data_IF_100194159112
#
_entry.id   IF_100194159112
#
_cell.length_a   1.000
_cell.length_b   1.000
_cell.length_c   1.000
_cell.angle_alpha   90.00
_cell.angle_beta   90.00
_cell.angle_gamma   90.00
#
_symmetry.space_group_name_H-M   'P 1'
#
loop_
_entity.id
_entity.type
_entity.pdbx_description
1 polymer ?
#
# COMPACT_ATOMS: atom_id res chain seq x y z
N UNK A 1 21.67 -14.34 56.43
CA UNK A 1 21.02 -14.37 58.01
C UNK A 1 21.21 -12.82 58.06
N UNK A 2 19.67 -11.83 57.64
CA UNK A 2 19.71 -10.31 58.50
C UNK A 2 19.93 -9.35 57.27
N UNK A 3 19.28 -8.61 56.69
CA UNK A 3 18.16 -7.48 57.18
C UNK A 3 19.07 -6.42 57.35
N UNK A 4 18.72 -4.90 57.43
CA UNK A 4 17.79 -4.70 55.80
C UNK A 4 18.54 -3.04 56.20
N UNK A 5 17.75 -2.29 54.58
CA UNK A 5 17.29 -1.01 54.67
C UNK A 5 17.42 -0.05 55.78
N UNK A 6 18.16 0.87 55.02
CA UNK A 6 17.44 2.58 55.97
C UNK A 6 19.02 3.68 55.68
N UNK A 7 19.39 3.55 54.69
CA UNK A 7 20.26 5.01 54.36
C UNK A 7 20.34 5.59 52.80
N UNK A 8 18.27 5.57 52.47
CA UNK A 8 17.90 6.19 51.13
C UNK A 8 16.99 7.25 51.37
N UNK A 9 16.75 8.37 52.57
CA UNK A 9 15.66 9.22 52.50
C UNK A 9 16.71 10.69 52.73
N UNK A 10 15.84 11.60 52.00
CA UNK A 10 16.35 13.08 52.24
C UNK A 10 17.34 13.13 50.83
N UNK A 11 17.21 13.46 49.83
CA UNK A 11 17.31 14.04 48.69
C UNK A 11 15.84 14.83 48.49
N UNK A 12 16.30 16.06 49.22
CA UNK A 12 15.30 17.42 49.11
C UNK A 12 14.55 17.32 47.74
N UNK A 13 12.82 17.76 48.40
CA UNK A 13 12.08 18.27 46.72
C UNK A 13 12.18 20.05 47.77
N UNK A 14 12.90 20.46 46.36
CA UNK A 14 12.46 21.95 46.29
C UNK A 14 12.83 22.35 44.54
N UNK A 15 11.71 23.05 43.70
CA UNK A 15 12.07 23.88 42.93
C UNK A 15 11.21 22.77 41.62
N UNK A 16 10.06 22.71 41.97
CA UNK A 16 8.81 24.00 41.47
C UNK A 16 9.33 24.67 40.33
N UNK A 17 8.26 24.62 39.31
CA UNK A 17 8.11 25.41 38.43
C UNK A 17 8.80 25.39 36.82
N UNK A 18 8.52 24.42 36.34
CA UNK A 18 8.80 23.99 34.89
C UNK A 18 7.17 23.44 34.20
N UNK A 19 6.26 24.00 34.28
CA UNK A 19 5.12 23.81 34.12
C UNK A 19 5.07 24.55 32.12
N UNK A 20 6.11 23.70 31.86
CA UNK A 20 5.94 23.53 30.16
C UNK A 20 4.69 23.06 30.02
N UNK A 21 3.76 23.57 29.38
CA UNK A 21 2.56 23.44 28.74
C UNK A 21 2.99 22.90 27.53
N UNK A 22 2.88 21.67 27.32
CA UNK A 22 3.33 21.23 26.06
C UNK A 22 1.98 22.29 25.39
N UNK A 23 1.96 23.29 25.04
CA UNK A 23 1.01 23.87 23.70
C UNK A 23 0.82 22.77 22.74
N UNK A 24 -0.23 21.85 22.60
CA UNK A 24 -0.98 21.47 21.67
C UNK A 24 -1.04 22.36 20.38
N UNK A 25 0.14 22.71 19.96
CA UNK A 25 -0.35 23.65 18.82
C UNK A 25 -1.17 22.37 17.60
N UNK A 26 -2.49 22.23 18.36
CA UNK A 26 -3.23 21.79 17.09
C UNK A 26 -3.42 22.82 16.10
N UNK A 27 -2.62 22.41 14.96
CA UNK A 27 -2.52 22.98 13.89
C UNK A 27 -3.75 23.06 13.51
N UNK A 28 -4.40 23.97 13.15
CA UNK A 28 -5.97 23.87 12.77
C UNK A 28 -5.62 24.22 11.67
N UNK A 29 -5.46 22.81 11.30
CA UNK A 29 -6.43 22.77 9.99
C UNK A 29 -7.92 22.65 9.98
N UNK A 30 -8.28 24.07 10.47
CA UNK A 30 -9.30 24.53 10.13
C UNK A 30 -9.82 24.32 8.51
N UNK A 31 -10.59 22.53 8.15
CA UNK A 31 -11.23 22.25 6.74
C UNK A 31 -12.29 24.12 6.99
N UNK A 32 -12.56 24.83 5.95
CA UNK A 32 -13.67 25.75 5.80
C UNK A 32 -14.79 25.32 5.64
N UNK A 33 -14.89 23.82 5.77
CA UNK A 33 -16.12 22.77 5.55
C UNK A 33 -16.55 22.77 6.59
N UNK A 34 -17.99 21.96 6.63
CA UNK A 34 -18.84 21.34 7.59
C UNK A 34 -17.81 19.97 8.17
N UNK A 35 -18.39 19.75 9.15
CA UNK A 35 -17.39 18.98 9.97
C UNK A 35 -17.21 16.84 9.03
N UNK A 36 -18.81 17.17 8.66
CA UNK A 36 -19.21 15.88 7.74
C UNK A 36 -18.18 15.84 6.29
N UNK A 37 -18.33 17.19 5.67
CA UNK A 37 -17.40 16.95 4.83
C UNK A 37 -15.71 16.85 4.70
N UNK A 38 -15.42 17.16 5.74
CA UNK A 38 -13.88 17.23 6.33
C UNK A 38 -14.08 15.55 6.55
N UNK A 39 -14.69 14.92 6.55
CA UNK A 39 -14.66 13.55 7.44
C UNK A 39 -14.55 13.03 6.13
N UNK A 40 -15.37 13.37 4.91
CA UNK A 40 -15.51 12.32 3.90
C UNK A 40 -14.59 12.90 3.14
N UNK A 41 -14.14 13.88 2.50
CA UNK A 41 -12.71 14.25 2.01
C UNK A 41 -11.48 13.76 2.63
N UNK A 42 -11.61 13.18 3.68
CA UNK A 42 -10.55 12.72 4.40
C UNK A 42 -10.61 11.54 4.24
N UNK A 43 -11.74 10.56 4.28
CA UNK A 43 -11.77 9.45 4.04
C UNK A 43 -11.68 8.83 2.01
N UNK A 44 -12.14 9.79 1.41
CA UNK A 44 -11.54 9.84 0.07
C UNK A 44 -10.71 9.76 -0.34
N UNK A 45 -9.76 10.08 0.41
CA UNK A 45 -7.93 10.88 0.53
C UNK A 45 -7.34 9.69 0.78
N UNK A 46 -8.41 8.75 1.83
CA UNK A 46 -7.76 7.40 2.47
C UNK A 46 -7.45 6.25 1.26
N UNK A 47 -9.04 6.50 0.60
CA UNK A 47 -9.57 5.56 -0.16
C UNK A 47 -8.35 6.01 -1.36
N UNK A 48 -8.27 6.67 -1.80
CA UNK A 48 -7.19 7.09 -3.18
C UNK A 48 -5.89 6.63 -2.56
N UNK A 49 -5.29 6.65 -1.58
CA UNK A 49 -3.92 5.86 -1.21
C UNK A 49 -4.04 4.80 -0.97
N UNK A 50 -5.01 4.19 -0.87
CA UNK A 50 -5.31 2.45 -0.53
C UNK A 50 -4.98 1.90 -1.94
N UNK A 51 -5.40 2.25 -2.84
CA UNK A 51 -6.22 2.24 -4.03
C UNK A 51 -4.36 2.53 -4.93
N UNK A 52 -4.21 3.62 -4.65
CA UNK A 52 -2.80 3.90 -5.24
C UNK A 52 -1.38 2.96 -4.83
N UNK A 53 -1.78 1.99 -3.48
CA UNK A 53 -0.48 1.28 -2.87
C UNK A 53 -0.71 0.17 -3.74
N UNK A 54 -2.78 -0.57 -3.79
CA UNK A 54 -2.63 -1.70 -4.54
C UNK A 54 -2.12 -2.01 -5.79
N UNK A 55 -2.96 -0.87 -6.76
CA UNK A 55 -2.14 -0.56 -8.18
C UNK A 55 -0.57 -0.99 -8.05
N UNK A 56 0.03 -0.35 -7.14
CA UNK A 56 1.51 -0.22 -6.85
C UNK A 56 2.24 -1.51 -6.38
N UNK A 57 1.18 -2.88 -5.71
CA UNK A 57 1.48 -4.29 -5.53
C UNK A 57 1.54 -5.08 -6.52
N UNK A 58 -0.10 -5.04 -7.19
CA UNK A 58 -0.03 -5.36 -8.63
C UNK A 58 0.87 -5.39 -9.49
N UNK A 59 1.47 -4.33 -9.98
CA UNK A 59 2.84 -4.23 -10.67
C UNK A 59 3.54 -4.36 -10.70
N UNK A 60 4.30 -4.97 -9.23
CA UNK A 60 5.28 -5.83 -8.78
C UNK A 60 5.05 -7.46 -8.78
N UNK A 61 3.58 -7.91 -8.64
CA UNK A 61 3.16 -8.88 -9.05
C UNK A 61 3.61 -9.41 -10.59
N UNK A 62 2.55 -8.55 -10.81
CA UNK A 62 3.09 -8.55 -12.62
C UNK A 62 4.53 -8.67 -13.27
N UNK A 63 5.34 -8.08 -12.51
CA UNK A 63 6.60 -8.01 -13.07
C UNK A 63 7.47 -9.39 -13.03
N UNK A 64 6.97 -9.31 -11.30
CA UNK A 64 7.75 -11.00 -11.14
C UNK A 64 7.07 -12.10 -11.81
N UNK A 65 5.31 -12.20 -12.60
CA UNK A 65 5.25 -13.16 -13.22
C UNK A 65 5.62 -13.52 -14.52
N UNK A 66 5.80 -11.66 -14.88
CA UNK A 66 6.34 -11.79 -16.03
C UNK A 66 8.42 -12.37 -16.52
N UNK A 67 8.70 -12.18 -15.33
CA UNK A 67 10.17 -13.02 -14.91
C UNK A 67 10.12 -14.19 -15.04
N UNK A 68 8.92 -14.64 -14.23
CA UNK A 68 9.03 -16.37 -13.71
C UNK A 68 8.55 -16.68 -15.38
N UNK A 69 7.93 -16.48 -15.78
CA UNK A 69 7.54 -17.09 -17.45
C UNK A 69 8.70 -16.32 -18.61
N UNK A 70 9.53 -15.91 -18.12
CA UNK A 70 10.92 -15.29 -18.76
C UNK A 70 11.83 -16.44 -18.78
N UNK A 71 11.93 -17.16 -17.49
CA UNK A 71 12.12 -17.89 -16.83
C UNK A 71 12.36 -19.56 -17.49
N UNK A 72 11.05 -19.86 -17.18
CA UNK A 72 10.20 -21.06 -17.89
C UNK A 72 10.67 -21.16 -19.58
N UNK A 73 9.91 -20.12 -20.15
CA UNK A 73 10.41 -19.91 -21.63
C UNK A 73 11.74 -20.25 -22.08
N UNK A 74 12.73 -19.84 -20.70
CA UNK A 74 14.24 -19.67 -20.93
C UNK A 74 14.34 -22.01 -21.01
N UNK A 75 13.58 -22.03 -19.50
CA UNK A 75 14.32 -23.51 -19.43
C UNK A 75 13.24 -24.43 -20.61
N UNK A 76 12.07 -24.51 -20.61
CA UNK A 76 11.47 -25.03 -22.44
C UNK A 76 12.70 -25.17 -23.48
N UNK A 77 13.47 -23.98 -23.73
CA UNK A 77 14.21 -23.79 -24.65
C UNK A 77 15.27 -24.73 -24.18
N UNK A 78 16.11 -24.70 -23.51
CA UNK A 78 17.13 -25.57 -23.17
C UNK A 78 17.00 -27.25 -23.00
N UNK A 79 15.67 -27.34 -22.30
CA UNK A 79 15.23 -28.95 -22.31
C UNK A 79 15.00 -29.40 -23.82
N UNK A 80 14.58 -28.47 -24.96
CA UNK A 80 14.46 -29.09 -26.25
C UNK A 80 15.38 -29.08 -27.17
N UNK A 81 16.77 -28.43 -26.68
CA UNK A 81 17.90 -28.43 -26.80
C UNK A 81 18.58 -29.63 -25.90
N UNK A 82 18.21 -29.92 -24.69
CA UNK A 82 18.79 -31.12 -24.64
C UNK A 82 18.13 -32.24 -24.91
N UNK A 83 17.40 -32.29 -25.50
CA UNK A 83 16.56 -33.72 -26.08
C UNK A 83 15.08 -34.18 -25.10
N UNK A 84 14.44 -33.29 -24.58
CA UNK A 84 13.61 -33.86 -23.41
C UNK A 84 11.96 -34.14 -24.39
N UNK A 85 11.84 -35.01 -23.92
CA UNK A 85 10.17 -35.97 -24.72
C UNK A 85 9.22 -34.95 -25.38
N UNK A 86 8.53 -35.24 -25.80
CA UNK A 86 7.76 -34.33 -26.50
C UNK A 86 6.01 -34.28 -25.77
N UNK A 87 6.13 -35.32 -24.75
CA UNK A 87 5.58 -35.31 -23.56
C UNK A 87 5.77 -33.99 -22.61
N UNK A 88 7.09 -33.93 -22.05
CA UNK A 88 7.60 -33.01 -21.19
C UNK A 88 7.30 -31.37 -22.28
N UNK A 89 7.75 -31.56 -22.94
CA UNK A 89 7.78 -30.09 -23.84
C UNK A 89 6.36 -29.36 -24.59
N UNK A 90 5.48 -30.57 -24.18
CA UNK A 90 3.59 -30.33 -24.01
C UNK A 90 3.40 -29.36 -23.09
N UNK A 91 3.99 -30.24 -21.68
CA UNK A 91 3.24 -29.71 -20.43
C UNK A 91 3.92 -28.03 -20.52
N UNK A 92 5.23 -28.30 -20.67
CA UNK A 92 5.95 -26.64 -20.37
C UNK A 92 5.39 -25.90 -21.28
N UNK A 93 4.76 -25.70 -22.25
CA UNK A 93 4.31 -25.29 -23.21
C UNK A 93 2.87 -24.55 -23.01
N UNK A 94 2.05 -25.88 -22.55
CA UNK A 94 0.78 -25.52 -21.91
C UNK A 94 0.63 -24.68 -20.33
N UNK A 95 1.66 -25.21 -19.78
CA UNK A 95 1.72 -23.81 -18.74
C UNK A 95 2.16 -22.40 -19.11
N UNK A 96 3.55 -22.49 -20.27
CA UNK A 96 3.76 -21.13 -20.18
C UNK A 96 2.90 -20.09 -20.78
N UNK A 97 1.61 -21.26 -21.65
CA UNK A 97 0.57 -20.64 -22.15
C UNK A 97 -0.71 -20.10 -21.31
N UNK A 98 -0.53 -20.70 -20.16
CA UNK A 98 -1.65 -20.60 -18.88
C UNK A 98 -1.19 -19.22 -18.50
N UNK A 99 0.22 -18.93 -18.04
CA UNK A 99 0.47 -18.17 -17.24
C UNK A 99 0.51 -16.71 -18.48
N UNK A 100 1.01 -16.80 -19.68
CA UNK A 100 0.44 -15.88 -20.22
C UNK A 100 -0.90 -15.46 -20.36
N UNK A 101 -1.99 -16.35 -19.88
CA UNK A 101 -3.37 -15.82 -20.06
C UNK A 101 -3.39 -15.16 -18.65
N UNK A 102 -3.28 -15.73 -17.46
CA UNK A 102 -2.91 -14.76 -16.29
C UNK A 102 -2.23 -13.39 -16.24
N UNK A 103 -0.79 -13.15 -17.19
CA UNK A 103 -0.49 -12.53 -16.94
C UNK A 103 -1.40 -11.05 -17.66
N UNK A 104 -2.18 -11.45 -19.09
CA UNK A 104 -3.08 -11.03 -19.49
C UNK A 104 -4.31 -10.23 -18.76
N UNK A 105 -5.08 -11.69 -18.01
CA UNK A 105 -5.79 -11.22 -16.99
C UNK A 105 -5.29 -10.25 -15.83
N UNK A 106 -4.43 -10.27 -15.08
CA UNK A 106 -4.20 -9.21 -14.34
C UNK A 106 -3.58 -7.98 -14.83
N UNK A 107 -3.08 -7.49 -16.48
CA UNK A 107 -3.22 -6.53 -17.04
C UNK A 107 -4.20 -5.90 -17.36
N UNK A 108 -5.90 -6.72 -16.92
CA UNK A 108 -7.38 -6.07 -17.57
C UNK A 108 -7.34 -5.37 -16.44
N UNK A 109 -7.04 -6.14 -15.03
CA UNK A 109 -7.34 -5.68 -13.61
C UNK A 109 -6.73 -4.43 -13.32
N UNK A 110 -5.83 -4.38 -13.46
CA UNK A 110 -4.64 -3.64 -13.32
C UNK A 110 -5.32 -1.96 -14.16
N UNK A 111 -5.90 -2.20 -15.37
CA UNK A 111 -6.33 -1.00 -16.28
C UNK A 111 -7.63 -1.02 -15.60
N UNK A 112 -8.58 -1.90 -14.95
CA UNK A 112 -9.72 -0.99 -14.26
C UNK A 112 -9.49 -0.19 -13.32
N UNK A 113 -8.21 -0.93 -12.18
CA UNK A 113 -8.49 -0.38 -10.97
C UNK A 113 -7.62 1.03 -11.30
N UNK A 114 -6.40 1.44 -11.89
CA UNK A 114 -6.31 3.17 -12.71
C UNK A 114 -7.11 3.17 -13.19
N UNK A 115 -8.73 2.80 -13.67
CA UNK A 115 -9.72 3.73 -14.31
C UNK A 115 -10.30 3.82 -13.29
N UNK A 116 -10.68 3.58 -12.20
CA UNK A 116 -11.47 3.58 -10.97
C UNK A 116 -10.66 4.94 -10.11
N UNK A 117 -9.75 4.23 -9.92
CA UNK A 117 -8.94 5.23 -8.85
C UNK A 117 -8.77 6.93 -10.07
N UNK A 118 -8.78 6.76 -11.20
CA UNK A 118 -9.23 8.30 -11.90
C UNK A 118 -10.29 8.63 -12.12
N UNK A 119 -11.39 7.74 -11.83
CA UNK A 119 -13.26 7.70 -11.19
C UNK A 119 -12.80 8.91 -9.83
N UNK A 120 -12.21 7.98 -8.84
CA UNK A 120 -12.28 9.05 -7.51
C UNK A 120 -11.48 9.85 -7.31
N UNK A 121 -10.11 10.49 -7.98
CA UNK A 121 -9.81 11.27 -8.23
C UNK A 121 -10.31 12.65 -8.72
N UNK A 122 -11.37 12.10 -9.49
CA UNK A 122 -12.16 13.50 -10.14
C UNK A 122 -13.52 13.78 -9.11
N UNK A 123 -13.77 12.82 -8.60
CA UNK A 123 -14.97 12.67 -7.84
C UNK A 123 -14.44 13.20 -6.25
N UNK A 124 -13.37 13.01 -5.53
CA UNK A 124 -12.89 13.98 -4.59
C UNK A 124 -12.47 15.15 -4.81
N UNK A 125 -11.75 15.27 -6.19
CA UNK A 125 -11.73 16.86 -6.65
C UNK A 125 -13.35 17.67 -6.98
N UNK A 126 -14.05 17.31 -7.51
CA UNK A 126 -15.63 17.85 -7.31
C UNK A 126 -15.98 18.30 -5.61
N UNK A 127 -16.10 16.98 -5.20
CA UNK A 127 -16.76 17.54 -3.72
C UNK A 127 -15.68 18.31 -2.87
N UNK A 128 -14.35 18.48 -3.50
CA UNK A 128 -13.84 19.18 -2.61
C UNK A 128 -13.73 20.88 -2.99
N UNK A 129 -14.31 20.87 -4.46
CA UNK A 129 -15.15 21.89 -4.81
C UNK A 129 -15.92 22.42 -4.39
N UNK A 130 -17.24 21.63 -4.37
CA UNK A 130 -18.31 21.77 -3.92
C UNK A 130 -18.36 22.50 -2.62
N UNK A 131 -17.67 21.58 -1.83
CA UNK A 131 -17.57 22.06 0.09
C UNK A 131 -16.41 23.43 -0.42
N UNK A 132 -16.10 24.44 -1.02
CA UNK A 132 -15.57 25.61 -1.20
C UNK A 132 -16.94 26.51 -1.77
N UNK A 133 -17.78 26.01 -2.15
CA UNK A 133 -18.71 27.10 -2.85
C UNK A 133 -20.08 26.94 -2.03
N UNK A 134 -20.21 25.84 -1.50
CA UNK A 134 -21.43 25.32 0.02
C UNK A 134 -20.77 26.83 0.73
#
# INVERSE_FOLDING_TARGET
>A
MRITLLRSLLVAVALFTGLSTTALAQGQNRCNFSPWECRELRSDRREIRADTREIRGDKREIRQDSRELRSDVREYRDDRREGASQQELRADRHEIKADRRELRYDHRELRRDRRDLRGDMRDFRRDRRDARRG
#
